data_IF_953012915165
#
_entry.id   IF_953012915165
#
_cell.length_a   1.000
_cell.length_b   1.000
_cell.length_c   1.000
_cell.angle_alpha   90.00
_cell.angle_beta   90.00
_cell.angle_gamma   90.00
#
_symmetry.space_group_name_H-M   'P 1'
#
loop_
_entity.id
_entity.type
_entity.pdbx_description
1 polymer ?
#
# COMPACT_ATOMS: atom_id res chain seq x y z
N UNK A 1 -0.83 -14.93 4.44
CA UNK A 1 -0.07 -14.86 5.87
C UNK A 1 1.40 -15.25 5.61
N UNK A 2 2.25 -13.86 5.18
CA UNK A 2 3.67 -14.90 6.49
C UNK A 2 4.35 -14.36 5.26
N UNK A 3 4.99 -14.61 4.57
CA UNK A 3 6.37 -14.75 3.51
C UNK A 3 7.01 -13.33 3.45
N UNK A 4 6.56 -12.37 3.66
CA UNK A 4 6.87 -11.09 3.98
C UNK A 4 7.55 -10.45 5.10
N UNK A 5 6.46 -10.85 6.46
CA UNK A 5 6.82 -10.68 7.36
C UNK A 5 8.24 -10.94 8.38
N UNK A 6 8.91 -11.86 8.13
CA UNK A 6 9.79 -12.56 8.31
C UNK A 6 11.34 -11.67 7.92
N UNK A 7 11.23 -11.06 6.46
CA UNK A 7 12.25 -10.13 5.81
C UNK A 7 12.34 -8.81 6.21
N UNK A 8 11.50 -8.21 7.32
CA UNK A 8 11.38 -6.85 8.05
C UNK A 8 11.57 -7.06 9.39
N UNK A 9 12.17 -7.95 9.96
CA UNK A 9 13.02 -8.37 10.83
C UNK A 9 14.28 -8.41 11.01
N UNK A 10 14.91 -8.92 9.65
CA UNK A 10 16.49 -8.59 9.60
C UNK A 10 17.35 -7.76 9.28
N UNK A 11 16.32 -6.80 8.54
CA UNK A 11 16.78 -5.54 8.65
C UNK A 11 16.09 -4.48 8.27
N UNK A 12 15.81 -3.60 9.92
CA UNK A 12 14.42 -3.24 9.77
C UNK A 12 14.05 -1.74 9.29
N UNK A 13 15.34 -0.88 9.06
CA UNK A 13 14.86 0.41 8.83
C UNK A 13 15.32 1.37 7.28
N UNK A 14 16.18 0.11 6.77
CA UNK A 14 16.87 0.47 5.10
C UNK A 14 16.01 -0.04 4.25
N UNK A 15 15.07 -1.48 4.21
CA UNK A 15 14.57 -1.61 3.50
C UNK A 15 12.94 -1.77 2.83
N UNK A 16 12.26 -1.07 4.59
CA UNK A 16 10.92 -1.15 4.56
C UNK A 16 10.24 -0.12 3.53
N UNK A 17 10.83 1.10 3.66
CA UNK A 17 10.43 1.98 2.47
C UNK A 17 10.33 1.12 0.84
N UNK A 18 11.28 0.74 0.65
CA UNK A 18 11.70 -0.19 -1.03
C UNK A 18 10.67 -1.06 -1.24
N UNK A 19 10.04 -1.41 0.18
CA UNK A 19 9.38 -3.10 -0.21
C UNK A 19 8.13 -2.61 -0.14
N UNK A 20 7.45 -1.63 0.38
CA UNK A 20 6.24 -0.31 0.65
C UNK A 20 5.99 -0.14 -1.06
N UNK A 21 7.34 0.26 -1.49
CA UNK A 21 6.77 0.83 -3.00
C UNK A 21 6.97 -0.36 -3.62
N UNK A 22 7.50 -0.96 -3.72
CA UNK A 22 7.40 -2.25 -4.70
C UNK A 22 6.09 -2.97 -4.21
N UNK A 23 5.76 -3.19 -3.10
CA UNK A 23 4.35 -3.82 -2.72
C UNK A 23 3.18 -2.27 -3.24
N UNK A 24 3.09 -1.41 -3.78
CA UNK A 24 2.11 -0.35 -3.99
C UNK A 24 2.00 -0.49 -5.62
N UNK A 25 3.67 -0.65 -5.95
CA UNK A 25 3.61 -1.05 -7.25
C UNK A 25 2.82 -1.73 -8.40
N UNK A 26 2.98 -2.94 -7.52
CA UNK A 26 2.54 -4.24 -7.73
C UNK A 26 1.62 -4.14 -7.53
N UNK A 27 0.37 -3.67 -6.68
CA UNK A 27 -0.80 -3.37 -6.46
C UNK A 27 -1.70 -2.44 -7.86
N UNK A 28 -1.07 -1.20 -8.01
CA UNK A 28 -1.14 -0.60 -9.12
C UNK A 28 -1.25 -1.63 -10.71
N UNK A 29 -0.03 -2.12 -10.59
CA UNK A 29 -0.49 -3.27 -11.93
C UNK A 29 -1.51 -3.56 -11.70
N UNK A 30 -1.52 -4.69 -11.34
CA UNK A 30 -2.93 -5.86 -10.65
C UNK A 30 -4.22 -4.89 -10.71
N UNK A 31 -4.52 -3.29 -10.72
CA UNK A 31 -5.83 -2.72 -10.43
C UNK A 31 -5.33 -2.26 -11.60
N UNK A 32 -4.46 -1.80 -12.41
CA UNK A 32 -4.56 -1.43 -13.83
C UNK A 32 -5.28 -2.40 -14.87
N UNK A 33 -4.65 -3.74 -14.72
CA UNK A 33 -4.76 -4.75 -15.48
C UNK A 33 -6.49 -5.37 -15.18
N UNK A 34 -6.92 -5.21 -14.30
CA UNK A 34 -8.34 -6.00 -13.37
C UNK A 34 -7.90 -6.99 -13.23
N UNK A 35 -6.59 -7.71 -12.85
CA UNK A 35 -6.31 -9.09 -12.18
C UNK A 35 -5.99 -9.24 -11.04
N UNK A 36 -6.47 -10.40 -10.50
CA UNK A 36 -6.08 -10.56 -8.75
C UNK A 36 -6.22 -9.10 -7.91
N UNK A 37 -7.35 -8.32 -8.14
CA UNK A 37 -7.43 -7.58 -7.51
C UNK A 37 -7.42 -7.54 -5.63
N UNK A 38 -8.14 -8.62 -5.97
CA UNK A 38 -8.00 -9.19 -3.67
C UNK A 38 -6.68 -9.05 -3.10
N UNK A 39 -5.20 -9.96 -4.13
CA UNK A 39 -4.24 -9.89 -3.91
C UNK A 39 -3.36 -8.36 -3.97
N UNK A 40 -3.91 -7.80 -4.95
CA UNK A 40 -3.52 -5.79 -5.24
C UNK A 40 -3.72 -5.67 -3.67
N UNK A 41 -5.26 -5.65 -3.52
CA UNK A 41 -5.39 -5.12 -2.31
C UNK A 41 -5.22 -5.48 -0.65
N UNK A 42 -4.26 -6.47 -0.73
CA UNK A 42 -3.70 -7.09 0.61
C UNK A 42 -2.35 -6.53 0.22
N UNK A 43 -1.62 -6.40 -0.67
CA UNK A 43 -0.67 -5.60 -1.17
C UNK A 43 -0.49 -4.06 -0.83
N UNK A 44 -1.52 -3.71 -1.18
CA UNK A 44 -1.57 -2.17 -1.10
C UNK A 44 -1.83 -1.55 0.68
N UNK A 45 -2.53 -2.46 0.90
CA UNK A 45 -2.91 -2.46 2.77
C UNK A 45 -1.48 -2.39 3.24
N UNK A 46 -0.74 -3.65 2.99
CA UNK A 46 0.68 -3.74 3.54
C UNK A 46 1.60 -2.26 3.38
N UNK A 47 1.49 -2.06 2.06
CA UNK A 47 2.25 -0.84 1.67
C UNK A 47 1.69 0.14 2.47
N UNK A 48 0.47 0.68 2.75
CA UNK A 48 0.19 1.66 3.93
C UNK A 48 0.36 1.37 5.43
N UNK A 49 0.50 0.44 5.80
CA UNK A 49 0.95 -0.19 7.33
C UNK A 49 2.23 0.34 7.31
N UNK A 50 3.23 -0.62 6.31
CA UNK A 50 4.64 0.29 6.20
C UNK A 50 4.89 1.35 5.89
N UNK A 51 4.30 2.68 5.46
CA UNK A 51 4.38 3.55 5.44
C UNK A 51 4.28 4.29 6.62
N UNK A 52 2.99 3.68 7.02
CA UNK A 52 2.34 4.32 8.79
C UNK A 52 3.62 4.15 9.36
N UNK A 53 4.04 3.00 9.52
CA UNK A 53 4.98 2.78 10.71
C UNK A 53 6.05 3.58 10.30
N UNK A 54 6.75 4.10 9.43
CA UNK A 54 7.62 4.59 8.66
C UNK A 54 7.36 6.04 9.56
N UNK A 55 6.52 6.31 8.68
CA UNK A 55 6.11 8.03 9.27
C UNK A 55 6.15 8.55 9.95
N UNK A 56 5.90 7.40 10.89
CA UNK A 56 6.25 7.98 12.92
C UNK A 56 7.44 8.06 13.49
N UNK A 57 8.36 7.65 11.79
CA UNK A 57 10.04 7.52 12.05
C UNK A 57 10.48 9.04 11.22
N UNK A 58 10.25 8.94 10.03
CA UNK A 58 10.72 9.54 9.24
C UNK A 58 9.61 9.92 8.61
N UNK A 59 9.26 11.03 8.13
CA UNK A 59 8.49 11.62 7.51
C UNK A 59 8.31 11.83 5.84
N UNK A 60 8.40 10.91 4.74
CA UNK A 60 8.50 10.27 3.71
C UNK A 60 6.79 10.51 3.09
N UNK A 61 6.09 12.00 2.87
CA UNK A 61 4.49 12.35 2.45
C UNK A 61 4.43 11.27 1.32
N UNK A 62 4.71 11.55 0.18
CA UNK A 62 4.85 11.17 -0.90
C UNK A 62 4.72 10.05 -1.45
N UNK A 63 5.70 9.05 -0.72
CA UNK A 63 5.48 7.69 -1.38
C UNK A 63 4.56 6.80 -0.42
N UNK A 64 3.71 7.59 1.06
CA UNK A 64 2.38 7.05 1.59
C UNK A 64 1.43 7.40 0.77
N UNK A 65 1.56 8.59 -0.04
CA UNK A 65 0.20 9.18 -1.05
C UNK A 65 0.25 8.20 -2.19
N UNK A 66 1.43 7.85 -3.00
CA UNK A 66 1.16 6.76 -3.78
C UNK A 66 0.41 5.20 -2.99
N UNK A 67 1.32 4.75 -1.93
CA UNK A 67 0.17 3.36 -1.43
C UNK A 67 -1.03 3.81 -1.13
N UNK A 68 -1.84 4.87 -0.87
CA UNK A 68 -2.88 5.35 -0.62
C UNK A 68 -3.78 5.64 -1.63
N UNK A 69 -3.24 6.32 -2.96
CA UNK A 69 -3.68 6.45 -3.97
C UNK A 69 -4.02 4.66 -4.71
N UNK A 70 -3.35 4.02 -4.95
CA UNK A 70 -3.55 2.66 -5.05
C UNK A 70 -4.24 2.16 -4.62
N UNK A 71 -4.30 2.01 -3.05
CA UNK A 71 -5.42 1.52 -2.74
C UNK A 71 -7.07 1.83 -2.48
N UNK A 72 -7.35 3.48 -3.08
CA UNK A 72 -7.97 3.65 -3.18
C UNK A 72 -9.03 3.40 -4.75
N UNK A 73 -7.99 2.78 -5.87
CA UNK A 73 -8.14 2.59 -6.87
C UNK A 73 -8.55 1.22 -7.18
N UNK A 74 -8.16 0.27 -6.11
CA UNK A 74 -8.19 -0.93 -5.94
C UNK A 74 -10.02 -1.12 -5.46
N UNK A 75 -9.84 -0.47 -4.53
CA UNK A 75 -11.55 0.08 -3.60
C UNK A 75 -12.78 0.47 -4.90
N UNK A 76 -12.57 0.79 -5.50
CA UNK A 76 -13.01 1.38 -6.81
C UNK A 76 -13.18 0.23 -7.54
N UNK A 77 -12.54 -0.27 -7.87
CA UNK A 77 -12.23 -1.43 -9.09
C UNK A 77 -13.35 -2.60 -8.76
N UNK A 78 -13.14 -2.83 -7.01
CA UNK A 78 -14.09 -3.54 -6.51
C UNK A 78 -15.37 -3.50 -5.92
N UNK A 79 -15.62 -2.38 -6.28
CA UNK A 79 -16.80 -1.78 -6.14
C UNK A 79 -17.24 -1.44 -4.34
N UNK A 80 -16.12 -0.98 -3.62
CA UNK A 80 -15.95 -0.48 -2.59
C UNK A 80 -16.19 0.83 -2.11
N UNK A 81 -16.46 1.80 -3.01
CA UNK A 81 -16.75 2.91 -3.38
C UNK A 81 -16.55 3.96 -2.02
N UNK A 82 -17.54 3.77 -0.92
CA UNK A 82 -17.93 3.80 0.35
C UNK A 82 -16.00 4.09 1.19
N UNK A 83 -15.68 3.15 1.15
CA UNK A 83 -14.30 2.97 1.49
C UNK A 83 -12.94 3.85 0.76
N UNK A 84 -13.34 3.55 -0.71
CA UNK A 84 -12.11 4.33 -1.25
C UNK A 84 -12.32 5.89 -1.15
N UNK A 85 -13.81 6.21 -1.27
CA UNK A 85 -13.77 7.88 -0.57
C UNK A 85 -12.85 8.30 0.49
N UNK A 86 -12.99 7.43 1.49
CA UNK A 86 -12.34 7.53 3.05
C UNK A 86 -11.11 7.46 2.63
N UNK A 87 -10.36 6.72 1.82
CA UNK A 87 -8.84 6.78 1.41
C UNK A 87 -8.59 8.22 1.17
N UNK A 88 -9.34 8.53 0.10
CA UNK A 88 -9.40 9.69 -0.61
C UNK A 88 -9.52 10.99 -0.02
N UNK A 89 -10.12 11.20 1.04
CA UNK A 89 -9.96 11.93 2.45
C UNK A 89 -8.78 12.22 3.06
N UNK A 90 -8.06 10.85 3.13
CA UNK A 90 -6.91 10.82 3.87
C UNK A 90 -5.58 11.30 2.76
N UNK A 91 -5.85 11.63 1.53
CA UNK A 91 -5.19 12.10 0.73
C UNK A 91 -5.17 13.48 0.27
N UNK A 92 -6.14 14.37 1.45
CA UNK A 92 -6.63 16.00 0.68
C UNK A 92 -5.58 16.61 1.71
#
# INVERSE_FOLDING_TARGET
MGIHRQLAETSPTGHLPDLAMALGAFAHVRAAGGVELTEGLAAAEEAVAIFARLGRQQPRGNDARFALATLALILDRLGRTGEAATIRRQLA
#
